data_IF_394503894643
#
_entry.id   IF_394503894643
#
_cell.length_a   1.000
_cell.length_b   1.000
_cell.length_c   1.000
_cell.angle_alpha   90.00
_cell.angle_beta   90.00
_cell.angle_gamma   90.00
#
_symmetry.space_group_name_H-M   'P 1'
#
loop_
_entity.id
_entity.type
_entity.pdbx_description
1 polymer ?
#
# COMPACT_ATOMS: atom_id res chain seq x y z
N UNK A 1 -18.53 0.31 20.97
CA UNK A 1 -16.98 0.65 20.67
C UNK A 1 -16.02 0.50 22.05
N UNK A 2 -15.42 -0.69 21.81
CA UNK A 2 -14.42 -1.40 22.60
C UNK A 2 -13.06 -0.48 23.02
N UNK A 3 -12.70 -0.13 22.23
CA UNK A 3 -11.64 0.90 22.04
C UNK A 3 -11.54 2.08 20.83
N UNK A 4 -11.06 3.18 21.36
CA UNK A 4 -11.16 4.33 20.45
C UNK A 4 -9.77 4.69 20.24
N UNK A 5 -8.62 4.79 19.20
CA UNK A 5 -7.40 5.50 19.28
C UNK A 5 -7.05 6.68 18.13
N UNK A 6 -6.67 7.48 18.02
CA UNK A 6 -6.15 7.96 16.93
C UNK A 6 -5.93 7.79 16.21
N UNK A 7 -5.29 6.08 15.55
CA UNK A 7 -4.91 5.39 14.57
C UNK A 7 -5.83 3.89 14.61
N UNK A 8 -6.60 3.63 15.35
CA UNK A 8 -6.98 2.33 15.23
C UNK A 8 -8.54 2.29 16.45
N UNK A 9 -9.63 1.93 15.71
CA UNK A 9 -10.85 1.53 16.75
C UNK A 9 -11.66 0.77 16.49
N UNK A 10 -12.20 -0.01 17.68
CA UNK A 10 -12.39 -1.51 17.43
C UNK A 10 -13.85 -1.39 18.05
N UNK A 11 -14.94 -2.30 17.29
CA UNK A 11 -16.17 -2.21 17.72
C UNK A 11 -16.47 -3.85 17.70
N UNK A 12 -17.35 -3.94 18.80
CA UNK A 12 -17.94 -5.64 19.26
C UNK A 12 -18.63 -5.47 17.51
N UNK A 13 -18.97 -6.61 16.93
CA UNK A 13 -19.94 -7.06 16.00
C UNK A 13 -21.09 -7.95 16.20
N UNK A 14 -22.29 -7.05 16.90
CA UNK A 14 -23.17 -8.21 17.40
C UNK A 14 -24.03 -8.60 15.85
N UNK A 15 -24.13 -9.88 15.90
CA UNK A 15 -24.13 -10.74 14.84
C UNK A 15 -25.74 -11.29 14.99
N UNK A 16 -27.27 -10.20 14.99
CA UNK A 16 -28.44 -10.53 15.17
C UNK A 16 -29.12 -11.25 14.11
N UNK A 17 -29.12 -12.78 14.30
CA UNK A 17 -29.75 -13.47 13.32
C UNK A 17 -31.15 -13.64 13.37
N UNK A 18 -31.61 -12.57 13.17
CA UNK A 18 -33.43 -13.09 12.51
C UNK A 18 -33.90 -11.86 11.74
N UNK A 19 -34.14 -11.90 10.20
CA UNK A 19 -35.33 -11.49 9.79
C UNK A 19 -34.88 -10.03 9.11
N UNK A 20 -33.69 -9.88 8.77
CA UNK A 20 -33.67 -8.48 8.07
C UNK A 20 -32.17 -7.89 7.80
N UNK A 21 -31.38 -8.89 7.02
CA UNK A 21 -29.75 -8.32 7.29
C UNK A 21 -29.52 -7.62 6.39
N UNK A 22 -29.08 -6.39 7.17
CA UNK A 22 -27.86 -5.14 6.54
C UNK A 22 -26.59 -5.78 6.54
N UNK A 23 -25.82 -6.11 6.33
CA UNK A 23 -24.73 -6.29 7.00
C UNK A 23 -23.40 -5.40 6.90
N UNK A 24 -23.73 -4.88 8.09
CA UNK A 24 -23.11 -3.94 8.19
C UNK A 24 -21.03 -4.67 8.19
N UNK A 25 -20.93 -4.92 6.94
CA UNK A 25 -19.56 -5.54 6.63
C UNK A 25 -19.30 -4.67 5.26
N UNK A 26 -19.98 -3.30 4.77
CA UNK A 26 -19.34 -2.56 3.82
C UNK A 26 -20.05 -0.95 4.53
N UNK A 27 -18.68 -0.17 4.69
CA UNK A 27 -19.23 1.32 4.35
C UNK A 27 -19.94 1.67 3.54
N UNK A 28 -21.05 2.31 3.96
CA UNK A 28 -22.41 3.02 2.79
C UNK A 28 -21.80 3.50 1.84
N UNK A 29 -20.43 3.48 1.48
CA UNK A 29 -19.79 4.14 0.03
C UNK A 29 -18.60 3.24 -0.36
N UNK A 30 -18.45 2.32 -1.51
CA UNK A 30 -17.62 2.00 -1.70
C UNK A 30 -16.49 2.69 -2.54
N UNK A 31 -15.66 3.35 -0.85
CA UNK A 31 -14.19 3.83 -1.16
C UNK A 31 -13.51 2.73 -0.47
N UNK A 32 -12.46 2.53 -1.44
CA UNK A 32 -11.38 2.18 -1.21
C UNK A 32 -10.14 2.89 0.05
N UNK A 33 -9.62 2.00 1.27
CA UNK A 33 -8.78 3.02 1.92
C UNK A 33 -7.78 3.22 1.40
N UNK A 34 -7.11 2.13 0.73
CA UNK A 34 -6.13 2.24 0.36
C UNK A 34 -5.49 2.01 -0.87
N UNK A 35 -4.06 1.58 -1.08
CA UNK A 35 -3.21 1.12 -2.27
C UNK A 35 -2.02 0.42 -2.18
N UNK A 36 -2.01 -0.90 -2.85
CA UNK A 36 -0.71 -1.18 -2.84
C UNK A 36 -0.22 -1.63 -4.23
N UNK A 37 0.82 -0.97 -4.60
CA UNK A 37 1.71 -0.71 -6.24
C UNK A 37 2.62 -2.30 -6.36
N UNK A 38 1.85 -2.44 -7.07
CA UNK A 38 2.82 -3.48 -8.40
C UNK A 38 3.75 -2.86 -8.98
N UNK A 39 5.07 -2.28 -8.86
CA UNK A 39 5.96 -1.16 -9.85
C UNK A 39 6.51 -2.43 -10.76
N UNK A 40 6.57 -2.31 -12.09
CA UNK A 40 7.16 -3.15 -12.57
C UNK A 40 8.67 -1.99 -13.47
N UNK A 41 10.00 -2.39 -12.88
CA UNK A 41 11.17 -1.75 -13.70
C UNK A 41 11.55 -2.35 -14.56
N UNK A 42 11.55 -1.92 -15.77
CA UNK A 42 12.70 -2.51 -16.41
C UNK A 42 13.84 -1.50 -17.19
N UNK A 43 15.06 -2.32 -16.75
CA UNK A 43 16.18 -2.18 -17.30
C UNK A 43 16.73 -2.41 -18.88
N UNK A 44 17.78 -1.59 -19.76
CA UNK A 44 17.87 -2.13 -20.64
C UNK A 44 18.72 -3.05 -20.71
N UNK A 45 18.80 -4.25 -21.19
CA UNK A 45 19.46 -5.67 -20.77
C UNK A 45 19.36 -6.47 -19.69
N UNK A 46 18.61 -6.31 -18.96
CA UNK A 46 18.12 -6.59 -17.65
C UNK A 46 16.47 -7.12 -18.15
N UNK A 47 16.19 -8.31 -17.04
CA UNK A 47 14.78 -8.93 -17.35
C UNK A 47 13.95 -8.08 -16.02
N UNK A 48 13.04 -7.65 -16.27
CA UNK A 48 11.80 -7.09 -15.85
C UNK A 48 11.86 -7.10 -14.19
N UNK A 49 12.07 -6.07 -13.29
CA UNK A 49 12.39 -6.27 -12.35
C UNK A 49 11.31 -5.32 -11.12
N UNK A 50 10.59 -6.06 -9.73
CA UNK A 50 9.75 -5.13 -9.30
C UNK A 50 9.99 -4.44 -8.22
N UNK A 51 9.58 -3.43 -8.11
CA UNK A 51 10.31 -2.10 -7.03
C UNK A 51 9.78 -2.63 -5.64
N UNK A 52 10.09 -3.10 -4.40
CA UNK A 52 9.46 -3.37 -3.05
C UNK A 52 10.70 -2.26 -2.21
N UNK A 53 9.67 -2.17 -1.12
CA UNK A 53 10.07 -1.41 0.38
C UNK A 53 11.08 -2.30 1.22
N UNK A 54 12.05 -1.99 1.58
CA UNK A 54 12.41 -2.53 3.08
C UNK A 54 12.07 -1.25 4.04
N UNK A 55 11.21 -1.95 4.97
CA UNK A 55 10.86 -0.83 5.77
C UNK A 55 11.15 -1.62 7.58
N UNK A 56 11.41 -0.72 8.72
CA UNK A 56 11.37 -1.21 10.07
C UNK A 56 9.54 -1.32 10.44
N UNK A 57 9.15 -2.52 10.74
CA UNK A 57 7.95 -2.68 11.41
C UNK A 57 7.75 -3.12 12.76
N UNK A 58 7.36 -1.77 13.42
CA UNK A 58 7.33 -1.90 14.99
C UNK A 58 6.88 -2.81 15.54
N UNK A 59 6.07 -3.86 14.94
CA UNK A 59 4.78 -4.90 15.82
C UNK A 59 5.68 -5.72 15.58
N UNK A 60 6.41 -5.73 14.31
CA UNK A 60 7.49 -7.40 14.73
C UNK A 60 8.80 -6.67 15.51
N UNK A 61 9.40 -5.94 15.32
CA UNK A 61 10.62 -5.81 15.71
C UNK A 61 11.65 -5.42 14.81
N UNK A 62 11.33 -5.50 13.74
CA UNK A 62 11.85 -6.11 12.26
C UNK A 62 12.11 -5.37 11.28
N UNK A 63 12.99 -5.64 9.98
CA UNK A 63 12.53 -5.54 9.03
C UNK A 63 11.95 -6.30 8.57
N UNK A 64 10.65 -5.56 7.24
CA UNK A 64 9.71 -6.30 6.55
C UNK A 64 10.61 -5.76 5.19
N UNK A 65 10.44 -6.71 3.92
CA UNK A 65 10.23 -6.70 2.85
C UNK A 65 8.72 -6.33 2.39
N UNK A 66 8.35 -5.17 1.86
CA UNK A 66 6.80 -4.68 1.70
C UNK A 66 6.72 -3.99 0.28
N UNK A 67 5.28 -4.14 -0.58
CA UNK A 67 4.81 -3.63 -1.31
C UNK A 67 4.69 -2.21 -1.01
N UNK A 68 5.58 -0.98 -2.01
CA UNK A 68 4.75 0.54 -1.89
C UNK A 68 3.26 0.57 -1.22
N UNK A 69 2.96 1.09 -0.49
CA UNK A 69 1.47 1.11 0.13
C UNK A 69 1.25 2.63 0.77
N UNK A 70 0.08 2.96 0.81
CA UNK A 70 -0.54 4.34 1.17
C UNK A 70 -1.92 4.33 1.67
N UNK A 71 -2.58 5.58 2.12
CA UNK A 71 -3.63 5.91 2.43
C UNK A 71 -4.17 7.07 1.15
N UNK A 72 -5.26 6.70 0.41
CA UNK A 72 -6.29 7.36 -0.51
C UNK A 72 -6.41 8.69 0.21
N UNK A 73 -5.61 9.94 -0.19
CA UNK A 73 -6.00 11.43 0.03
C UNK A 73 -7.72 11.52 0.13
N UNK A 74 -8.19 12.60 0.73
CA UNK A 74 -9.37 13.10 0.44
C UNK A 74 -9.35 13.94 -0.75
N UNK A 75 -10.49 13.31 -1.71
CA UNK A 75 -10.65 13.92 -3.14
C UNK A 75 -9.46 13.04 -4.38
N UNK A 76 -8.56 12.41 -3.72
CA UNK A 76 -7.65 11.49 -4.69
C UNK A 76 -8.46 10.46 -5.30
N UNK A 77 -8.14 10.41 -6.83
CA UNK A 77 -7.98 8.90 -7.36
C UNK A 77 -7.10 7.93 -6.90
N UNK A 78 -7.46 6.67 -7.07
CA UNK A 78 -6.65 5.47 -6.31
C UNK A 78 -5.13 5.86 -7.43
N UNK A 79 -5.00 6.12 -9.07
CA UNK A 79 -4.06 6.54 -9.94
C UNK A 79 -3.10 7.38 -9.60
N UNK A 80 -3.99 8.29 -8.63
CA UNK A 80 -3.38 9.70 -8.41
C UNK A 80 -2.24 9.44 -7.52
N UNK A 81 -3.10 9.00 -6.04
CA UNK A 81 -2.04 8.61 -4.85
C UNK A 81 -1.68 7.12 -5.36
N UNK A 82 -1.26 6.51 -6.58
CA UNK A 82 -0.63 5.28 -6.88
C UNK A 82 0.72 6.48 -7.61
N UNK A 83 0.89 7.36 -8.39
CA UNK A 83 1.55 8.21 -8.46
C UNK A 83 2.15 9.13 -7.39
N UNK A 84 1.65 9.45 -6.69
CA UNK A 84 2.54 10.24 -5.39
C UNK A 84 3.05 9.14 -4.38
N UNK A 85 2.53 8.19 -3.91
CA UNK A 85 3.17 7.16 -3.02
C UNK A 85 4.68 6.34 -3.84
N UNK A 86 4.18 6.68 -5.03
CA UNK A 86 5.27 5.39 -5.96
C UNK A 86 7.03 6.96 -5.84
N UNK A 87 6.39 8.18 -5.84
CA UNK A 87 7.63 9.02 -5.85
C UNK A 87 7.86 9.42 -4.62
N UNK A 88 6.82 9.42 -3.41
CA UNK A 88 7.41 9.72 -1.94
C UNK A 88 7.90 8.50 -1.91
N UNK A 89 7.80 6.98 -1.70
CA UNK A 89 8.24 5.99 -1.01
C UNK A 89 9.90 5.08 -1.88
N UNK A 90 9.87 5.77 -2.75
CA UNK A 90 10.93 4.92 -3.67
C UNK A 90 11.84 6.23 -4.76
N UNK A 91 11.25 7.51 -4.81
CA UNK A 91 11.42 8.11 -5.99
C UNK A 91 11.53 8.10 -7.43
N UNK A 92 10.75 7.22 -7.76
CA UNK A 92 10.66 6.86 -9.18
C UNK A 92 9.30 7.79 -9.65
N UNK A 93 9.40 7.89 -10.69
CA UNK A 93 8.40 8.28 -11.42
C UNK A 93 7.86 7.11 -12.36
N UNK A 94 6.31 7.06 -12.36
CA UNK A 94 5.90 6.28 -13.19
C UNK A 94 4.44 6.58 -13.65
N UNK A 95 3.89 5.26 -14.52
CA UNK A 95 2.49 5.46 -14.93
C UNK A 95 1.80 4.51 -14.48
N UNK A 96 0.38 4.48 -14.21
CA UNK A 96 -0.55 3.42 -13.90
C UNK A 96 -0.63 2.56 -15.22
N UNK A 97 -0.54 1.08 -15.49
CA UNK A 97 -1.48 0.24 -15.60
C UNK A 97 -2.47 -0.13 -15.89
N UNK A 98 -2.95 -0.58 -14.74
CA UNK A 98 -4.12 -1.67 -14.52
C UNK A 98 -4.59 -1.26 -12.97
N UNK A 99 -5.54 -0.92 -12.50
CA UNK A 99 -6.41 -0.93 -11.67
C UNK A 99 -6.82 -2.27 -10.81
N UNK A 100 -6.52 -2.99 -10.12
CA UNK A 100 -7.27 -4.26 -9.65
C UNK A 100 -8.46 -4.03 -9.01
N UNK A 101 -9.42 -4.97 -8.43
CA UNK A 101 -10.53 -4.99 -7.85
C UNK A 101 -10.13 -4.40 -6.17
N UNK A 102 -10.99 -4.06 -5.66
CA UNK A 102 -11.22 -3.70 -3.79
C UNK A 102 -10.61 -5.24 -3.66
N UNK A 103 -10.10 -5.34 -2.23
CA UNK A 103 -9.45 -6.81 -1.90
C UNK A 103 -9.30 -6.21 -0.36
N UNK A 104 -9.84 -6.84 0.43
CA UNK A 104 -10.02 -6.93 2.05
C UNK A 104 -8.65 -7.34 2.40
N UNK A 105 -7.48 -6.64 3.02
CA UNK A 105 -6.68 -6.85 3.61
C UNK A 105 -6.44 -7.73 4.55
N UNK A 106 -7.69 -8.11 5.59
CA UNK A 106 -7.82 -8.93 6.47
C UNK A 106 -9.39 -8.96 6.61
N UNK A 107 -9.98 -10.05 6.19
CA UNK A 107 -11.36 -10.18 5.79
C UNK A 107 -12.53 -10.63 7.10
N UNK A 108 -11.06 -11.13 8.13
CA UNK A 108 -12.13 -11.66 9.46
C UNK A 108 -11.68 -10.72 10.58
N UNK A 109 -10.57 -9.57 10.43
CA UNK A 109 -10.61 -9.03 11.55
C UNK A 109 -9.85 -7.63 11.59
N UNK A 110 -10.32 -6.96 10.32
CA UNK A 110 -10.54 -5.46 9.94
C UNK A 110 -11.55 -5.19 8.86
N UNK A 111 -12.03 -4.26 8.96
CA UNK A 111 -13.08 -3.74 7.46
C UNK A 111 -12.22 -2.79 6.45
N UNK A 112 -10.88 -3.00 6.48
CA UNK A 112 -9.70 -2.37 5.44
C UNK A 112 -10.32 -2.84 4.13
N UNK A 113 -10.42 -1.92 3.16
CA UNK A 113 -10.41 -2.10 1.26
C UNK A 113 -8.84 -1.69 1.24
N UNK A 114 -8.16 -2.35 0.14
CA UNK A 114 -7.07 -1.91 -0.60
C UNK A 114 -7.12 -2.08 -1.68
N UNK A 115 -7.00 -1.26 -2.88
CA UNK A 115 -6.90 -1.77 -4.47
C UNK A 115 -5.03 -2.33 -4.75
N UNK A 116 -5.28 -3.08 -5.52
CA UNK A 116 -3.66 -3.32 -6.31
C UNK A 116 -3.23 -2.56 -7.43
N UNK A 117 -2.61 -1.81 -7.51
CA UNK A 117 -2.32 -0.76 -8.84
C UNK A 117 -1.08 -1.41 -9.22
N UNK A 118 -1.42 -2.27 -10.65
CA UNK A 118 0.27 -2.02 -11.48
C UNK A 118 0.95 -1.05 -12.29
N UNK A 119 1.57 -0.46 -11.85
CA UNK A 119 2.56 0.39 -12.28
C UNK A 119 3.77 0.35 -13.22
N UNK A 120 3.95 1.12 -14.63
CA UNK A 120 5.59 0.47 -14.65
C UNK A 120 6.54 2.08 -14.50
N UNK A 121 7.28 2.00 -13.90
CA UNK A 121 8.38 3.10 -14.08
C UNK A 121 9.01 3.44 -15.22
N UNK A 122 8.78 4.74 -15.26
CA UNK A 122 8.87 5.93 -16.44
C UNK A 122 10.82 5.89 -16.62
N UNK A 123 11.02 6.77 -15.33
CA UNK A 123 12.65 7.35 -14.86
C UNK A 123 12.39 7.71 -13.24
N UNK A 124 13.76 7.33 -12.95
CA UNK A 124 13.92 8.03 -11.50
C UNK A 124 14.02 9.31 -11.40
N UNK A 125 13.34 10.27 -10.27
CA UNK A 125 13.45 11.31 -10.00
C UNK A 125 14.92 12.29 -9.46
N UNK A 126 15.33 11.31 -8.68
CA UNK A 126 16.36 11.42 -8.53
C UNK A 126 17.44 10.74 -8.75
N UNK A 127 18.60 10.63 -9.84
CA UNK A 127 19.90 9.81 -10.13
C UNK A 127 20.44 9.54 -9.04
N UNK A 128 20.26 8.37 -7.62
CA UNK A 128 21.12 8.43 -6.48
C UNK A 128 22.27 7.93 -6.98
N UNK A 129 23.46 7.98 -7.36
CA UNK A 129 24.80 7.57 -7.35
C UNK A 129 25.31 7.22 -5.80
N UNK A 130 24.47 5.96 -5.81
CA UNK A 130 25.09 5.20 -4.20
C UNK A 130 25.99 4.13 -5.00
N UNK A 131 27.28 5.16 -4.85
CA UNK A 131 28.48 4.31 -4.64
C UNK A 131 28.29 3.22 -3.58
N UNK A 132 28.11 1.81 -3.83
CA UNK A 132 28.37 0.91 -2.77
C UNK A 132 29.85 0.75 -2.70
N UNK A 133 30.81 1.58 -1.72
CA UNK A 133 31.78 1.16 -1.16
C UNK A 133 32.08 0.07 -0.60
N UNK A 134 32.70 -1.32 -0.94
CA UNK A 134 33.08 -2.83 -0.77
C UNK A 134 34.31 -1.99 0.61
N UNK A 135 33.69 -2.20 2.09
CA UNK A 135 34.48 -2.51 3.03
C UNK A 135 34.43 -1.21 3.87
N UNK A 136 33.52 -0.43 4.19
CA UNK A 136 33.61 0.14 5.47
C UNK A 136 33.53 -0.35 7.14
N UNK A 137 34.29 -0.67 7.61
CA UNK A 137 34.17 -1.04 9.01
C UNK A 137 32.67 0.12 10.11
N UNK A 138 32.67 -0.48 10.89
CA UNK A 138 31.86 0.02 11.27
C UNK A 138 32.37 0.36 13.12
N UNK A 139 32.81 1.50 13.40
CA UNK A 139 33.09 2.20 14.73
C UNK A 139 32.42 2.94 15.09
#
# INVERSE_FOLDING_TARGET
VLYDTSWQSTMDSVNNNSNNISRMSQPVTGGTDRVSLLVFYNKPLYHECVVLLKQYNSNLNNYTIEMPTGVIEDNETPELSAVRILSEQTGYIGSVKTVGPSLSDTPCSSGQYSRIISMRVIYHKYLMVRYYKPGGKIS
#
